data_IF_946040893417
#
_entry.id   IF_946040893417
#
_cell.length_a   1.000
_cell.length_b   1.000
_cell.length_c   1.000
_cell.angle_alpha   90.00
_cell.angle_beta   90.00
_cell.angle_gamma   90.00
#
_symmetry.space_group_name_H-M   'P 1'
#
loop_
_entity.id
_entity.type
_entity.pdbx_description
1 polymer ?
#
# COMPACT_ATOMS: atom_id res chain seq x y z
N UNK A 1 -3.36 2.15 -13.66
CA UNK A 1 -4.48 0.91 -13.31
C UNK A 1 -5.59 1.67 -12.88
N UNK A 2 -6.81 1.35 -12.34
CA UNK A 2 -7.87 1.46 -11.92
C UNK A 2 -8.12 1.69 -10.46
N UNK A 3 -8.57 2.65 -9.81
CA UNK A 3 -8.88 2.65 -8.46
C UNK A 3 -10.34 1.93 -8.23
N UNK A 4 -10.48 1.04 -7.92
CA UNK A 4 -11.53 0.66 -6.92
C UNK A 4 -12.73 1.01 -6.04
N UNK A 5 -12.05 2.07 -5.37
CA UNK A 5 -12.64 2.03 -3.85
C UNK A 5 -11.14 2.19 -2.91
N UNK A 6 -12.35 2.71 -1.82
CA UNK A 6 -11.71 2.86 -0.56
C UNK A 6 -11.62 1.36 0.70
N UNK A 7 -10.48 1.31 0.99
CA UNK A 7 -10.88 0.32 2.83
C UNK A 7 -10.80 1.35 3.58
N UNK A 8 -11.82 1.17 4.50
CA UNK A 8 -11.70 1.97 5.02
C UNK A 8 -12.25 1.00 6.74
N UNK A 9 -11.56 2.10 7.40
CA UNK A 9 -11.16 0.87 8.69
C UNK A 9 -12.15 1.82 9.74
N UNK A 10 -13.15 0.85 10.55
CA UNK A 10 -14.08 1.92 11.75
C UNK A 10 -13.98 1.68 12.83
N UNK A 11 -14.21 2.55 13.49
CA UNK A 11 -13.93 2.54 15.58
C UNK A 11 -14.12 1.00 16.04
N UNK A 12 -14.20 0.26 15.52
CA UNK A 12 -14.69 -1.17 15.84
C UNK A 12 -13.59 -2.16 15.36
N UNK A 13 -12.33 -1.31 15.01
CA UNK A 13 -11.72 -1.69 13.80
C UNK A 13 -11.66 -2.92 12.93
N UNK A 14 -12.75 -2.97 12.54
CA UNK A 14 -13.71 -3.38 10.89
C UNK A 14 -13.27 -2.61 9.92
N UNK A 15 -12.78 -3.81 9.00
CA UNK A 15 -12.49 -2.67 7.30
C UNK A 15 -13.73 -3.05 6.93
N UNK A 16 -14.10 -2.23 6.14
CA UNK A 16 -15.15 -1.95 5.12
C UNK A 16 -14.92 -1.84 3.62
N UNK A 17 -15.81 -1.84 2.40
CA UNK A 17 -15.44 -1.35 1.16
C UNK A 17 -15.71 -0.29 1.08
N UNK A 18 -15.35 0.88 0.56
CA UNK A 18 -16.16 2.02 0.15
C UNK A 18 -15.87 1.83 -1.78
N UNK A 19 -17.14 1.58 -2.68
CA UNK A 19 -16.31 1.99 -3.98
C UNK A 19 -16.23 3.09 -4.35
N UNK A 20 -15.24 3.21 -5.42
CA UNK A 20 -14.77 4.73 -5.94
C UNK A 20 -16.10 5.98 -6.38
N UNK A 21 -17.03 5.33 -6.75
CA UNK A 21 -18.29 5.67 -7.53
C UNK A 21 -19.13 6.33 -6.64
N UNK A 22 -18.48 6.07 -5.25
CA UNK A 22 -19.28 6.65 -4.05
C UNK A 22 -18.70 8.01 -3.66
N UNK A 23 -17.35 8.40 -4.09
CA UNK A 23 -16.60 9.07 -3.45
C UNK A 23 -16.83 10.17 -4.38
N UNK A 24 -17.81 11.49 -3.93
CA UNK A 24 -17.93 12.71 -4.49
C UNK A 24 -16.53 14.06 -4.18
N UNK A 25 -15.65 13.79 -3.56
CA UNK A 25 -14.88 14.52 -3.13
C UNK A 25 -13.22 13.97 -1.82
N UNK A 26 -12.73 13.86 -1.94
CA UNK A 26 -11.37 13.64 -1.59
C UNK A 26 -10.53 14.92 -0.63
N UNK A 27 -10.73 15.13 0.82
CA UNK A 27 -10.08 16.63 0.81
C UNK A 27 -8.87 15.97 1.91
N UNK A 28 -7.88 16.81 2.65
CA UNK A 28 -7.44 16.22 4.10
C UNK A 28 -7.93 16.26 4.41
N UNK A 29 -7.86 15.02 5.47
CA UNK A 29 -9.15 14.78 6.89
C UNK A 29 -10.17 13.87 6.57
N UNK A 30 -10.76 14.11 5.20
CA UNK A 30 -12.12 14.02 5.02
C UNK A 30 -12.09 13.40 3.78
N UNK A 31 -13.60 12.40 3.46
CA UNK A 31 -13.85 12.15 2.41
C UNK A 31 -15.39 12.10 2.00
N UNK A 32 -15.67 12.69 1.57
CA UNK A 32 -17.38 12.69 1.04
C UNK A 32 -17.97 12.02 -0.13
N UNK A 33 -18.64 11.17 0.76
CA UNK A 33 -19.98 10.39 -0.45
C UNK A 33 -20.65 10.93 -0.81
N UNK A 34 -21.21 10.26 -1.78
CA UNK A 34 -22.81 10.46 -2.36
C UNK A 34 -24.10 9.95 -1.66
N UNK A 35 -23.75 9.11 -0.46
CA UNK A 35 -25.04 8.87 -0.33
C UNK A 35 -24.72 7.97 1.29
N UNK A 36 -25.00 7.88 2.29
CA UNK A 36 -24.91 7.65 3.92
C UNK A 36 -24.48 6.26 4.17
N UNK A 37 -25.52 5.43 2.37
CA UNK A 37 -25.68 3.98 2.92
C UNK A 37 -24.47 3.30 1.90
N UNK A 38 -23.60 2.86 3.06
CA UNK A 38 -22.76 1.82 2.60
C UNK A 38 -22.64 0.53 3.61
N UNK A 39 -22.22 -0.50 2.72
CA UNK A 39 -22.21 -1.91 3.25
C UNK A 39 -21.00 -1.69 4.47
N UNK A 40 -21.57 -2.24 5.27
CA UNK A 40 -21.11 -2.87 6.62
C UNK A 40 -20.59 -4.21 6.71
N UNK A 41 -20.93 -4.78 5.24
CA UNK A 41 -19.52 -6.14 5.34
C UNK A 41 -18.05 -6.32 5.55
N UNK A 42 -17.82 -6.99 6.21
CA UNK A 42 -16.35 -6.82 6.36
C UNK A 42 -15.39 -7.25 4.98
N UNK A 43 -14.64 -6.41 4.49
CA UNK A 43 -13.54 -6.41 3.10
C UNK A 43 -12.98 -7.62 3.45
N UNK A 44 -12.64 -8.45 2.19
CA UNK A 44 -11.85 -8.97 1.79
C UNK A 44 -11.61 -9.12 0.38
N UNK A 45 -10.58 -9.15 0.26
CA UNK A 45 -9.12 -8.50 -0.70
C UNK A 45 -9.73 -9.82 -2.12
N UNK A 46 -9.79 -9.66 -3.46
CA UNK A 46 -10.46 -9.97 -4.13
C UNK A 46 -8.69 -10.58 -4.96
N UNK A 47 -8.96 -11.62 -5.76
CA UNK A 47 -7.72 -11.99 -6.40
C UNK A 47 -7.59 -10.98 -7.30
N UNK A 48 -6.65 -10.13 -7.61
CA UNK A 48 -6.12 -9.21 -8.47
C UNK A 48 -6.10 -8.05 -8.14
N UNK A 49 -6.87 -7.74 -6.89
CA UNK A 49 -7.32 -6.35 -6.32
C UNK A 49 -5.86 -6.01 -5.47
N UNK A 50 -5.00 -4.88 -5.85
CA UNK A 50 -4.04 -4.66 -4.50
C UNK A 50 -4.17 -3.77 -3.53
N UNK A 51 -3.79 -3.52 -2.52
CA UNK A 51 -3.88 -2.58 -1.24
C UNK A 51 -3.10 -1.69 -1.47
N UNK A 52 -3.15 -0.25 -2.00
CA UNK A 52 -1.99 0.45 -1.89
C UNK A 52 -1.06 0.38 -0.96
N UNK A 53 -1.95 0.81 0.46
CA UNK A 53 -0.82 1.60 1.61
C UNK A 53 -0.11 -0.20 2.41
N UNK A 54 -0.38 -1.59 1.89
CA UNK A 54 -0.32 -2.68 2.11
C UNK A 54 0.94 -3.42 1.23
N UNK A 55 0.50 -2.92 0.05
CA UNK A 55 1.19 -3.62 -0.80
C UNK A 55 2.12 -2.79 -1.96
N UNK A 56 1.54 -1.81 -2.44
CA UNK A 56 2.32 -0.41 -3.21
C UNK A 56 3.30 0.32 -2.33
N UNK A 57 2.91 0.84 -1.39
CA UNK A 57 3.95 2.01 -0.77
C UNK A 57 5.08 0.92 0.11
N UNK A 58 6.51 1.70 -0.08
CA UNK A 58 7.51 1.22 0.54
C UNK A 58 8.15 0.28 -0.34
N UNK A 59 7.63 -0.84 -1.59
CA UNK A 59 7.95 -1.35 -2.51
C UNK A 59 9.28 -0.76 -3.78
N UNK A 60 10.06 -1.63 -3.62
CA UNK A 60 10.94 -1.10 -4.62
C UNK A 60 10.77 -1.20 -5.90
N UNK A 61 11.09 -0.37 -6.75
CA UNK A 61 10.86 -0.93 -8.14
C UNK A 61 11.82 0.29 -8.90
N UNK A 62 11.67 0.36 -10.54
CA UNK A 62 12.76 0.71 -11.44
C UNK A 62 12.14 1.59 -12.23
N UNK A 63 12.52 2.84 -12.66
CA UNK A 63 12.18 3.36 -13.15
C UNK A 63 12.39 3.74 -14.81
N UNK A 64 12.18 4.22 -15.62
CA UNK A 64 12.74 3.97 -17.17
C UNK A 64 11.70 5.11 -17.81
N UNK A 65 12.56 6.20 -16.98
CA UNK A 65 11.82 7.41 -18.01
C UNK A 65 12.78 8.32 -18.24
N UNK A 66 12.91 8.66 -19.62
CA UNK A 66 13.91 9.67 -20.31
C UNK A 66 14.28 10.91 -19.69
N UNK A 67 13.16 11.47 -19.35
CA UNK A 67 13.16 12.30 -18.36
C UNK A 67 14.17 12.69 -17.13
N UNK A 68 14.12 11.52 -16.66
CA UNK A 68 14.73 11.33 -14.99
C UNK A 68 15.85 10.46 -14.98
N UNK A 69 16.78 10.84 -15.61
CA UNK A 69 18.17 10.00 -16.09
C UNK A 69 18.94 9.38 -15.02
N UNK A 70 18.68 10.34 -13.67
CA UNK A 70 19.27 10.35 -12.71
C UNK A 70 18.82 9.18 -11.69
N UNK A 71 17.73 8.44 -11.72
CA UNK A 71 16.80 7.46 -11.82
C UNK A 71 17.44 6.41 -12.14
N UNK A 72 17.97 6.27 -13.85
CA UNK A 72 18.58 5.13 -14.39
C UNK A 72 19.10 4.36 -13.42
N UNK A 73 18.76 2.97 -13.73
CA UNK A 73 19.48 1.79 -12.84
C UNK A 73 19.33 1.91 -11.14
N UNK A 74 18.68 3.10 -10.60
CA UNK A 74 18.40 3.24 -9.45
C UNK A 74 17.68 2.71 -8.74
N UNK A 75 17.80 1.68 -7.77
CA UNK A 75 16.66 1.13 -6.81
C UNK A 75 15.90 2.41 -6.24
N UNK A 76 14.48 2.35 -6.49
CA UNK A 76 13.76 3.18 -5.70
C UNK A 76 12.46 3.19 -5.70
N UNK A 77 12.24 3.30 -3.81
CA UNK A 77 11.11 3.31 -3.42
C UNK A 77 9.54 4.07 -3.92
N UNK A 78 8.32 3.00 -3.74
CA UNK A 78 7.04 4.13 -3.77
C UNK A 78 7.00 4.59 -2.12
N UNK A 79 6.70 5.94 -2.21
CA UNK A 79 6.10 6.73 -1.46
C UNK A 79 4.84 7.21 -1.25
N UNK A 80 4.07 7.35 -2.53
CA UNK A 80 3.05 7.87 -2.98
C UNK A 80 2.50 7.57 -3.94
N UNK A 81 0.90 8.46 -4.21
CA UNK A 81 0.71 7.93 -5.66
C UNK A 81 -0.32 8.57 -5.91
N UNK A 82 -0.42 9.16 -6.75
CA UNK A 82 -1.23 10.38 -7.54
C UNK A 82 -2.40 9.93 -8.52
N UNK A 83 -3.71 10.03 -8.04
CA UNK A 83 -4.92 9.54 -8.77
C UNK A 83 -5.61 10.61 -9.38
N UNK A 84 -5.95 10.58 -10.35
CA UNK A 84 -7.17 11.12 -10.55
C UNK A 84 -8.13 10.46 -11.82
N UNK A 85 -9.54 11.44 -11.69
CA UNK A 85 -10.72 11.03 -12.15
C UNK A 85 -10.64 11.68 -13.56
N UNK A 86 -11.25 10.62 -14.42
CA UNK A 86 -10.97 10.76 -15.74
C UNK A 86 -12.18 10.92 -16.25
N UNK A 87 -12.57 11.32 -17.63
CA UNK A 87 -13.48 12.21 -18.40
C UNK A 87 -14.90 11.18 -17.97
N UNK A 88 -15.03 9.56 -18.15
CA UNK A 88 -15.83 8.92 -17.96
C UNK A 88 -15.90 8.51 -16.25
N UNK A 89 -16.08 9.22 -16.03
CA UNK A 89 -15.54 9.48 -14.15
C UNK A 89 -14.90 7.80 -13.66
N UNK A 90 -13.98 7.08 -14.18
CA UNK A 90 -13.20 5.98 -13.72
C UNK A 90 -12.28 7.05 -13.31
N UNK A 91 -11.68 6.51 -11.94
CA UNK A 91 -10.49 7.00 -11.05
C UNK A 91 -9.00 6.22 -11.44
N UNK A 92 -8.23 7.05 -12.13
CA UNK A 92 -6.66 5.92 -12.31
C UNK A 92 -5.87 6.58 -11.57
N UNK A 93 -4.54 5.58 -11.25
CA UNK A 93 -3.66 6.07 -10.86
C UNK A 93 -2.20 6.25 -11.98
N UNK A 94 -2.34 7.68 -12.03
CA UNK A 94 -1.62 8.53 -12.97
C UNK A 94 -0.44 8.58 -13.12
N UNK A 95 0.39 9.03 -11.75
CA UNK A 95 1.78 9.27 -11.26
C UNK A 95 2.09 8.24 -9.87
N UNK A 96 3.25 7.51 -10.11
CA UNK A 96 3.96 7.72 -8.47
C UNK A 96 5.27 8.30 -7.98
N UNK A 97 4.68 8.70 -7.06
CA UNK A 97 5.77 9.50 -6.12
C UNK A 97 7.48 8.15 -5.42
N UNK A 98 8.38 8.47 -5.94
CA UNK A 98 9.44 7.88 -5.75
C UNK A 98 10.39 8.42 -5.02
N UNK A 99 11.76 7.74 -4.27
CA UNK A 99 12.39 8.11 -3.12
C UNK A 99 13.74 6.95 -4.08
N UNK A 100 14.88 7.88 -3.80
CA UNK A 100 16.40 6.42 -4.21
C UNK A 100 16.22 5.95 -2.75
N UNK A 101 16.69 4.65 -2.79
CA UNK A 101 17.04 4.03 -1.53
C UNK A 101 18.53 4.60 -1.63
N UNK A 102 18.88 5.55 -0.70
CA UNK A 102 20.34 6.40 -0.15
C UNK A 102 20.93 5.79 1.26
N UNK A 103 21.80 5.24 1.53
CA UNK A 103 22.49 4.87 2.60
C UNK A 103 22.51 5.81 3.27
N UNK A 104 22.76 5.63 4.70
CA UNK A 104 22.26 6.70 5.44
C UNK A 104 22.69 7.94 5.66
N UNK A 105 21.98 9.10 6.12
CA UNK A 105 22.52 10.58 6.49
C UNK A 105 22.17 11.53 4.96
N UNK A 106 21.74 11.18 4.06
CA UNK A 106 21.44 12.45 3.02
C UNK A 106 19.68 12.52 2.68
N UNK A 107 18.83 13.39 2.80
CA UNK A 107 17.86 13.67 2.43
C UNK A 107 17.32 13.38 0.85
N UNK A 108 16.59 12.72 0.74
CA UNK A 108 16.43 12.01 -0.72
C UNK A 108 15.09 12.64 -1.64
N UNK A 109 15.73 13.29 -2.58
CA UNK A 109 14.28 13.89 -3.30
C UNK A 109 13.34 12.87 -3.72
N UNK A 110 12.17 13.50 -3.66
CA UNK A 110 10.87 12.57 -4.06
C UNK A 110 10.45 13.33 -5.19
N UNK A 111 10.33 11.91 -6.24
CA UNK A 111 10.40 12.42 -8.18
C UNK A 111 8.68 11.97 -8.32
N UNK A 112 8.30 12.80 -9.07
CA UNK A 112 7.03 12.18 -9.62
C UNK A 112 7.19 11.23 -10.74
N UNK A 113 6.86 10.24 -11.42
CA UNK A 113 7.20 9.54 -12.01
C UNK A 113 5.70 8.73 -12.61
N UNK A 114 5.04 9.19 -14.33
CA UNK A 114 3.64 8.22 -15.00
C UNK A 114 4.22 7.22 -14.77
N UNK A 115 2.83 7.01 -14.39
CA UNK A 115 2.89 5.19 -13.88
C UNK A 115 3.74 4.58 -15.07
N UNK A 116 3.21 4.40 -16.30
CA UNK A 116 3.83 3.73 -17.60
C UNK A 116 5.18 3.48 -17.74
N UNK A 117 5.85 4.42 -16.62
CA UNK A 117 7.46 4.46 -16.84
C UNK A 117 8.11 4.04 -15.38
N UNK A 118 6.95 3.20 -14.11
CA UNK A 118 7.35 2.31 -13.34
C UNK A 118 7.22 1.17 -13.11
N UNK A 119 8.34 0.35 -12.99
CA UNK A 119 8.54 -1.58 -13.03
C UNK A 119 8.72 -1.90 -12.12
N UNK A 120 8.07 -3.39 -12.25
CA UNK A 120 7.56 -4.20 -10.95
C UNK A 120 5.99 -3.71 -9.71
N UNK A 121 5.46 -2.69 -10.62
CA UNK A 121 4.42 -2.72 -9.68
C UNK A 121 2.94 -3.82 -10.55
N UNK A 122 3.57 -4.77 -10.93
CA UNK A 122 2.36 -5.70 -11.22
C UNK A 122 1.40 -6.25 -9.99
N UNK A 123 0.44 -6.72 -10.56
CA UNK A 123 -0.80 -7.34 -9.44
C UNK A 123 -0.46 -8.68 -9.35
N UNK A 124 0.87 -9.26 -9.98
CA UNK A 124 1.57 -10.78 -9.84
C UNK A 124 2.30 -10.41 -8.68
N UNK A 125 2.87 -9.34 -9.03
CA UNK A 125 4.62 -9.09 -8.03
C UNK A 125 3.67 -8.63 -6.46
N UNK A 126 3.16 -8.22 -6.96
CA UNK A 126 2.01 -7.31 -5.31
C UNK A 126 1.57 -8.33 -4.37
N UNK A 127 0.65 -9.50 -5.09
CA UNK A 127 -0.02 -10.47 -4.48
C UNK A 127 0.58 -11.69 -3.99
N UNK A 128 2.23 -11.28 -4.25
CA UNK A 128 3.17 -12.44 -3.52
C UNK A 128 3.27 -11.63 -2.00
N UNK A 129 2.63 -12.78 -1.06
CA UNK A 129 2.71 -11.94 0.50
C UNK A 129 4.32 -12.37 0.71
N UNK A 130 4.41 -11.38 0.92
CA UNK A 130 6.08 -11.35 1.52
C UNK A 130 6.39 -12.49 1.97
N UNK A 131 7.27 -13.02 1.44
CA UNK A 131 8.30 -14.40 1.93
C UNK A 131 8.47 -14.31 3.60
N UNK A 132 8.85 -13.14 3.44
CA UNK A 132 9.75 -12.13 4.97
C UNK A 132 8.41 -12.64 6.13
N UNK A 133 6.81 -11.82 6.12
CA UNK A 133 5.97 -12.39 6.90
C UNK A 133 5.73 -13.74 7.42
N UNK A 134 6.10 -14.48 6.38
CA UNK A 134 5.23 -15.90 6.76
C UNK A 134 6.78 -16.71 7.52
N UNK A 135 8.33 -16.01 7.19
CA UNK A 135 8.97 -16.62 8.08
C UNK A 135 8.97 -15.94 9.38
N UNK A 136 8.76 -14.41 9.39
CA UNK A 136 8.36 -13.83 10.67
C UNK A 136 7.36 -14.95 11.53
N UNK A 137 6.64 -15.10 10.77
CA UNK A 137 4.94 -15.84 12.02
C UNK A 137 6.19 -17.25 11.91
N UNK A 138 6.26 -17.74 11.53
CA UNK A 138 7.03 -19.54 11.88
C UNK A 138 8.07 -19.34 12.92
N UNK A 139 8.82 -18.50 12.47
CA UNK A 139 9.87 -17.94 13.33
C UNK A 139 9.33 -17.13 15.09
N UNK A 140 7.90 -16.37 15.27
CA UNK A 140 7.59 -16.46 15.99
C UNK A 140 6.75 -17.70 16.99
N UNK A 141 6.59 -18.51 16.01
CA UNK A 141 6.14 -19.85 16.79
C UNK A 141 6.79 -20.70 17.59
N UNK A 142 6.10 -20.29 19.69
CA UNK A 142 6.89 -20.98 20.30
C UNK A 142 7.71 -19.79 20.94
N UNK A 143 7.97 -18.77 20.66
CA UNK A 143 8.50 -17.71 20.86
C UNK A 143 7.43 -17.17 22.66
N UNK A 144 7.88 -16.79 23.30
CA UNK A 144 7.34 -15.73 23.79
C UNK A 144 6.10 -14.52 24.00
N UNK A 145 5.60 -14.18 24.58
CA UNK A 145 4.20 -13.47 23.85
C UNK A 145 5.44 -11.71 24.13
N UNK A 146 6.23 -11.35 24.98
CA UNK A 146 6.83 -10.17 25.14
C UNK A 146 7.87 -10.18 24.16
N UNK A 147 8.64 -11.33 23.99
CA UNK A 147 9.67 -11.73 23.02
C UNK A 147 8.93 -10.95 21.25
N UNK A 148 8.44 -11.42 20.88
CA UNK A 148 7.29 -11.36 20.24
C UNK A 148 7.17 -9.89 19.83
N UNK A 149 6.77 -9.39 20.77
CA UNK A 149 6.54 -7.80 20.89
C UNK A 149 7.41 -6.74 20.65
N UNK A 150 8.76 -7.42 21.22
CA UNK A 150 9.84 -6.39 21.49
C UNK A 150 10.40 -6.60 19.41
N UNK A 151 10.46 -8.04 19.17
CA UNK A 151 10.76 -7.87 17.75
C UNK A 151 9.66 -7.41 16.51
N UNK A 152 8.36 -7.24 16.77
CA UNK A 152 7.60 -6.63 16.12
C UNK A 152 7.58 -5.04 15.87
N UNK A 153 8.63 -4.36 17.42
CA UNK A 153 8.58 -2.95 17.36
C UNK A 153 10.03 -2.79 16.96
N UNK A 154 11.02 -3.24 16.42
CA UNK A 154 12.01 -3.67 15.81
C UNK A 154 11.75 -3.39 14.48
N UNK A 155 10.63 -4.03 13.79
CA UNK A 155 10.19 -4.19 12.43
C UNK A 155 9.64 -2.67 11.52
N UNK A 156 10.12 -2.36 10.83
CA UNK A 156 9.50 -1.40 9.75
C UNK A 156 8.50 -1.41 9.82
N UNK A 157 7.48 0.11 9.86
CA UNK A 157 5.87 0.28 10.04
C UNK A 157 5.06 -0.55 9.44
N UNK A 158 5.64 -0.84 8.22
CA UNK A 158 4.66 -1.73 6.87
C UNK A 158 4.73 -2.77 7.51
N UNK A 159 6.34 -3.57 7.69
CA UNK A 159 6.24 -5.27 8.00
C UNK A 159 5.38 -4.91 9.37
N UNK A 160 5.39 -4.23 10.18
CA UNK A 160 5.10 -4.22 11.74
C UNK A 160 3.53 -3.78 11.31
N UNK A 161 2.72 -3.75 10.47
CA UNK A 161 1.30 -3.66 10.63
C UNK A 161 0.75 -5.10 9.36
N UNK A 162 1.92 -5.30 8.63
CA UNK A 162 1.97 -6.98 8.10
C UNK A 162 1.36 -7.79 9.11
N UNK A 163 2.55 -8.05 9.88
CA UNK A 163 2.92 -8.99 11.33
C UNK A 163 1.42 -9.25 11.73
N UNK A 164 1.26 -8.13 12.49
CA UNK A 164 -0.11 -7.63 13.77
C UNK A 164 -1.65 -7.94 12.83
N UNK A 165 -1.70 -7.57 11.48
CA UNK A 165 -2.69 -8.48 10.76
C UNK A 165 -2.76 -9.50 10.94
N UNK A 166 -1.17 -10.25 10.44
CA UNK A 166 -1.34 -11.86 10.28
C UNK A 166 -1.92 -12.82 11.52
N UNK A 167 -1.56 -11.80 12.72
CA UNK A 167 -1.39 -12.19 13.61
C UNK A 167 -3.49 -12.37 14.49
N UNK A 168 -3.67 -11.47 13.60
CA UNK A 168 -5.15 -11.37 14.74
C UNK A 168 -6.06 -12.33 13.64
N UNK A 169 -5.53 -12.24 12.46
CA UNK A 169 -6.46 -13.66 11.55
C UNK A 169 -6.06 -15.01 12.13
N UNK A 170 -5.17 -14.87 12.15
CA UNK A 170 -4.67 -16.65 13.31
C UNK A 170 -5.42 -16.72 14.47
N UNK A 171 -6.35 -15.87 15.27
CA UNK A 171 -6.86 -15.80 16.73
C UNK A 171 -8.19 -15.92 16.61
N UNK A 172 -8.77 -16.36 15.40
CA UNK A 172 -10.16 -16.02 15.08
C UNK A 172 -10.48 -17.03 14.40
#
# INVERSE_FOLDING_TARGET
PRVLGLVVELLTRRRIFVPILRVTAIEPGAVTLSTGNVSLRRFSQRPGEVLVLGQVLETRVRVDDPDLTQLEGVDVVVVDLAIEQTRTRDWMVTKVAVRPQRRLGRRSNVYAVDWQHVQGLTPSGLAMPDQGVAQLLEQFQGQRAVEVADAIRELPAKRRHEVVNALDDERL
#
